data_IF_842143067737
#
_entry.id   IF_842143067737
#
_cell.length_a   1.000
_cell.length_b   1.000
_cell.length_c   1.000
_cell.angle_alpha   90.00
_cell.angle_beta   90.00
_cell.angle_gamma   90.00
#
_symmetry.space_group_name_H-M   'P 1'
#
loop_
_entity.id
_entity.type
_entity.pdbx_description
1 polymer ?
#
# COMPACT_ATOMS: atom_id res chain seq x y z
N UNK A 1 -10.02 -3.25 -5.45
CA UNK A 1 -9.59 -4.02 -4.20
C UNK A 1 -9.37 -5.07 -4.56
N UNK A 2 -11.00 -5.50 -5.49
CA UNK A 2 -11.07 -7.39 -5.51
C UNK A 2 -9.92 -7.97 -5.69
N UNK A 3 -9.45 -7.32 -7.29
CA UNK A 3 -7.90 -7.94 -7.88
C UNK A 3 -6.70 -7.83 -6.73
N UNK A 4 -6.87 -7.17 -5.80
CA UNK A 4 -5.59 -7.27 -4.92
C UNK A 4 -5.59 -8.00 -4.15
N UNK A 5 -6.78 -8.42 -3.61
CA UNK A 5 -7.28 -9.64 -2.95
C UNK A 5 -7.41 -10.81 -2.99
N UNK A 6 -7.90 -11.20 -3.98
CA UNK A 6 -8.36 -12.29 -4.57
C UNK A 6 -8.13 -13.50 -3.92
N UNK A 7 -7.31 -13.81 -4.03
CA UNK A 7 -5.99 -15.01 -3.12
C UNK A 7 -6.34 -15.21 -1.73
N UNK A 8 -6.70 -14.13 -0.86
CA UNK A 8 -6.21 -13.75 0.44
C UNK A 8 -7.47 -14.18 1.20
N UNK A 9 -7.91 -15.12 1.72
CA UNK A 9 -9.21 -15.24 2.37
C UNK A 9 -9.71 -14.18 3.85
N UNK A 10 -10.79 -14.67 4.12
CA UNK A 10 -11.19 -13.93 4.62
C UNK A 10 -10.46 -14.04 6.14
N UNK A 11 -9.98 -13.42 7.08
CA UNK A 11 -9.07 -12.74 8.37
C UNK A 11 -10.30 -13.70 9.29
N UNK A 12 -11.55 -13.42 9.29
CA UNK A 12 -12.58 -13.72 9.64
C UNK A 12 -13.01 -15.49 9.83
N UNK A 13 -12.85 -15.77 8.71
CA UNK A 13 -12.86 -17.42 8.25
C UNK A 13 -11.67 -18.74 9.02
N UNK A 14 -10.33 -17.60 8.79
CA UNK A 14 -9.40 -18.69 8.38
C UNK A 14 -8.02 -19.00 10.17
N UNK A 15 -7.89 -19.50 10.77
CA UNK A 15 -6.57 -19.68 11.87
C UNK A 15 -5.28 -18.72 11.04
N UNK A 16 -4.26 -17.78 12.11
CA UNK A 16 -3.95 -16.81 12.21
C UNK A 16 -2.78 -17.39 11.30
N UNK A 17 -2.23 -18.41 10.52
CA UNK A 17 -1.28 -18.90 9.97
C UNK A 17 -0.51 -19.09 9.06
N UNK A 18 -1.42 -18.66 7.89
CA UNK A 18 -1.38 -18.67 6.78
C UNK A 18 -0.73 -17.55 5.67
N UNK A 19 -1.06 -16.62 6.51
CA UNK A 19 -0.56 -14.86 5.78
C UNK A 19 0.08 -14.27 6.76
N UNK A 20 1.35 -14.08 6.71
CA UNK A 20 2.02 -13.02 7.97
C UNK A 20 0.57 -11.56 7.89
N UNK A 21 0.50 -11.14 8.88
CA UNK A 21 0.11 -10.20 9.46
C UNK A 21 -1.19 -9.97 8.75
N UNK A 22 -1.77 -10.68 8.54
CA UNK A 22 -3.74 -11.09 7.88
C UNK A 22 -4.62 -11.62 9.34
N UNK A 23 -4.74 -10.35 10.20
CA UNK A 23 -5.73 -11.13 11.09
C UNK A 23 -6.63 -9.84 11.16
N UNK A 24 -7.95 -10.28 11.86
CA UNK A 24 -9.02 -9.92 11.76
C UNK A 24 -9.16 -8.59 13.08
N UNK A 25 -9.47 -7.19 12.22
CA UNK A 25 -9.61 -5.92 13.31
C UNK A 25 -11.46 -5.91 13.81
N UNK A 26 -11.55 -5.95 14.47
CA UNK A 26 -13.18 -5.31 15.12
C UNK A 26 -13.52 -4.10 15.05
N UNK A 27 -14.92 -3.69 14.55
CA UNK A 27 -15.01 -2.52 15.25
C UNK A 27 -15.15 -1.16 13.64
N UNK A 28 -15.27 -1.76 12.80
CA UNK A 28 -15.83 -1.43 11.14
C UNK A 28 -17.19 -0.75 11.35
N UNK A 29 -17.28 0.79 11.13
CA UNK A 29 -18.83 1.39 11.42
C UNK A 29 -18.61 2.36 10.65
N UNK A 30 -19.26 2.05 9.50
CA UNK A 30 -19.90 3.27 8.34
C UNK A 30 -20.68 4.36 8.88
N UNK A 31 -20.42 5.34 8.66
CA UNK A 31 -20.73 7.13 8.87
C UNK A 31 -20.48 8.26 8.18
N UNK A 32 -21.19 8.90 8.00
CA UNK A 32 -20.88 10.94 7.15
C UNK A 32 -19.75 10.67 7.03
N UNK A 33 -19.05 10.47 5.96
CA UNK A 33 -17.51 11.04 5.39
C UNK A 33 -16.39 9.78 5.51
N UNK A 34 -17.15 8.89 5.68
CA UNK A 34 -16.47 7.17 6.28
C UNK A 34 -16.95 6.26 5.94
N UNK A 35 -16.85 5.95 4.75
CA UNK A 35 -18.30 4.91 3.56
C UNK A 35 -17.33 3.81 2.98
N UNK A 36 -15.72 3.83 3.62
CA UNK A 36 -15.40 2.39 3.20
C UNK A 36 -14.94 2.30 1.66
N UNK A 37 -14.19 1.61 0.97
CA UNK A 37 -13.68 1.37 -0.27
C UNK A 37 -14.80 0.25 -0.76
N UNK A 38 -15.47 0.16 -1.89
CA UNK A 38 -16.06 -0.96 -2.38
C UNK A 38 -15.00 -1.42 -3.01
N UNK A 39 -15.83 -3.24 -3.14
CA UNK A 39 -14.84 -3.82 -3.64
C UNK A 39 -14.38 -3.95 -5.30
N UNK A 40 -14.86 -3.81 -5.82
CA UNK A 40 -15.30 -3.39 -7.37
C UNK A 40 -14.28 -1.97 -7.90
N UNK A 41 -14.08 -0.67 -7.29
CA UNK A 41 -13.40 0.05 -6.96
C UNK A 41 -11.97 0.13 -6.52
N UNK A 42 -10.85 0.91 -6.99
CA UNK A 42 -9.69 1.17 -6.37
C UNK A 42 -9.99 1.74 -5.05
N UNK A 43 -9.29 1.09 -4.22
CA UNK A 43 -9.19 1.86 -2.92
C UNK A 43 -8.99 2.94 -2.17
N UNK A 44 -9.69 3.38 -1.71
CA UNK A 44 -9.30 5.05 -0.89
C UNK A 44 -7.74 4.89 -0.40
N UNK A 45 -7.00 6.28 -0.28
CA UNK A 45 -6.05 6.50 0.02
C UNK A 45 -6.18 5.99 1.64
N UNK A 46 -5.30 5.31 1.79
CA UNK A 46 -4.86 4.37 3.41
C UNK A 46 -4.41 5.63 3.98
N UNK A 47 -5.04 6.31 5.59
CA UNK A 47 -4.94 7.34 6.29
C UNK A 47 -3.89 6.87 7.09
N UNK A 48 -2.49 7.75 7.80
CA UNK A 48 -1.74 7.34 8.31
C UNK A 48 -1.55 8.57 9.62
N UNK A 49 -2.70 9.85 9.68
CA UNK A 49 -3.18 10.46 10.57
C UNK A 49 -3.29 10.30 11.67
N UNK A 50 -3.05 11.34 13.27
CA UNK A 50 -2.60 11.53 14.19
C UNK A 50 -4.33 11.09 14.96
N UNK A 51 -5.33 11.37 14.45
CA UNK A 51 -6.40 11.40 14.85
C UNK A 51 -7.25 10.19 14.05
N UNK A 52 -6.70 8.97 14.19
CA UNK A 52 -7.84 7.75 14.11
C UNK A 52 -7.70 6.85 12.48
N UNK A 53 -6.84 5.71 12.74
CA UNK A 53 -6.25 5.61 11.93
C UNK A 53 -7.69 3.80 11.50
N UNK A 54 -8.21 4.08 12.88
CA UNK A 54 -9.72 3.59 12.15
C UNK A 54 -11.02 4.92 11.63
N UNK A 55 -10.77 5.01 10.43
CA UNK A 55 -11.14 5.65 9.46
C UNK A 55 -11.65 4.84 8.17
N UNK A 56 -12.76 5.43 7.78
CA UNK A 56 -13.63 4.96 6.82
C UNK A 56 -12.69 4.36 5.46
N UNK A 57 -11.45 5.14 5.23
CA UNK A 57 -10.46 4.75 4.25
C UNK A 57 -9.63 3.73 4.40
N UNK A 58 -9.62 3.14 5.85
CA UNK A 58 -8.87 1.76 6.37
C UNK A 58 -9.68 0.75 6.19
N UNK A 59 -11.13 1.03 5.83
CA UNK A 59 -12.64 0.16 5.57
C UNK A 59 -12.67 -0.44 4.00
N UNK A 60 -12.76 -1.63 4.05
CA UNK A 60 -14.07 -2.25 2.65
C UNK A 60 -15.28 -2.46 2.99
N UNK A 61 -15.83 -2.55 2.11
CA UNK A 61 -17.37 -3.21 2.21
C UNK A 61 -17.63 -3.96 1.11
N UNK A 62 -17.70 -5.42 2.14
CA UNK A 62 -18.38 -6.28 1.38
C UNK A 62 -19.35 -6.71 0.65
N UNK A 63 -19.56 -7.10 -0.41
CA UNK A 63 -21.19 -7.71 -1.28
C UNK A 63 -21.93 -7.99 -0.76
N UNK A 64 -21.95 -8.31 0.75
CA UNK A 64 -23.29 -7.99 1.70
C UNK A 64 -23.65 -7.00 2.10
N UNK A 65 -22.49 -5.73 1.63
CA UNK A 65 -22.76 -4.44 2.75
C UNK A 65 -22.29 -4.57 3.76
N UNK A 66 -21.38 -5.10 4.16
CA UNK A 66 -21.16 -4.88 5.47
C UNK A 66 -19.55 -4.49 5.84
N UNK A 67 -19.47 -3.22 6.42
CA UNK A 67 -18.18 -2.73 6.47
C UNK A 67 -16.65 -3.95 7.40
N UNK A 68 -16.01 -3.71 6.98
CA UNK A 68 -14.92 -4.36 7.75
C UNK A 68 -13.67 -3.60 7.04
N UNK A 69 -12.64 -3.08 8.92
CA UNK A 69 -11.03 -3.00 8.25
C UNK A 69 -10.42 -3.98 7.68
N UNK A 70 -9.60 -3.30 7.15
CA UNK A 70 -8.67 -4.28 6.44
C UNK A 70 -7.39 -4.30 7.15
N UNK A 71 -7.15 -6.18 7.05
CA UNK A 71 -6.10 -6.61 7.84
C UNK A 71 -4.70 -5.67 7.17
N UNK A 72 -3.43 -5.85 8.15
CA UNK A 72 -2.37 -5.17 7.98
C UNK A 72 -2.02 -5.66 6.45
N UNK A 73 -1.84 -7.02 6.31
CA UNK A 73 -1.79 -7.85 5.21
C UNK A 73 -2.39 -7.32 3.68
N UNK A 74 -3.42 -6.89 3.97
CA UNK A 74 -4.58 -6.54 2.67
C UNK A 74 -4.24 -5.04 2.74
N UNK A 75 -3.67 -4.15 3.41
CA UNK A 75 -3.40 -2.71 3.42
C UNK A 75 -2.00 -2.95 2.69
N UNK A 76 -1.06 -3.90 3.27
CA UNK A 76 0.34 -3.66 2.54
C UNK A 76 -0.01 -4.42 0.45
N UNK A 77 -1.03 -5.11 0.81
CA UNK A 77 -1.18 -5.77 -1.26
C UNK A 77 -1.57 -4.40 -1.86
N UNK A 78 -2.41 -3.80 -0.74
CA UNK A 78 -3.02 -2.28 -1.80
C UNK A 78 -1.73 -0.99 -1.91
N UNK A 79 -0.83 -1.47 -1.01
CA UNK A 79 0.29 -0.57 -1.41
C UNK A 79 1.02 -1.59 -2.13
N UNK A 80 1.18 -2.60 -2.46
CA UNK A 80 1.75 -3.14 -3.34
C UNK A 80 3.17 -4.18 -2.70
N UNK A 81 3.08 -3.70 -1.56
CA UNK A 81 4.32 -4.58 -0.75
C UNK A 81 4.23 -6.04 -0.45
N UNK A 82 5.70 -6.71 -0.95
CA UNK A 82 5.48 -7.88 -1.17
C UNK A 82 4.96 -8.82 -0.09
N UNK A 83 4.37 -10.48 0.03
CA UNK A 83 3.47 -10.86 0.81
C UNK A 83 4.64 -11.56 2.15
N UNK A 84 6.13 -11.42 1.78
CA UNK A 84 6.96 -11.96 2.95
C UNK A 84 7.50 -10.53 3.26
N UNK A 85 7.06 -9.71 3.06
CA UNK A 85 7.00 -8.31 4.01
C UNK A 85 6.35 -8.22 5.42
N UNK A 86 7.23 -8.70 6.68
CA UNK A 86 6.76 -8.44 7.76
C UNK A 86 6.37 -7.05 8.41
N UNK A 87 5.59 -6.89 9.04
CA UNK A 87 4.93 -5.84 9.89
C UNK A 87 5.35 -5.99 11.10
N UNK A 88 5.76 -4.81 12.14
CA UNK A 88 5.93 -4.84 13.42
C UNK A 88 4.99 -3.87 14.18
N UNK A 89 4.36 -4.27 15.26
CA UNK A 89 3.73 -3.41 16.08
C UNK A 89 1.95 -3.76 16.00
N UNK A 90 1.69 -2.56 16.85
CA UNK A 90 -0.49 -2.67 16.65
C UNK A 90 -0.71 -2.95 15.72
N UNK A 91 -1.99 -3.21 15.34
CA UNK A 91 -2.94 -2.62 13.88
C UNK A 91 -2.61 -0.68 13.39
N UNK A 92 -2.95 -0.15 14.30
CA UNK A 92 -3.35 0.52 14.17
C UNK A 92 -1.54 1.32 13.79
N UNK A 93 -0.71 0.78 14.79
CA UNK A 93 0.95 1.29 14.26
C UNK A 93 1.11 0.89 12.93
N UNK A 94 1.09 -0.31 12.55
CA UNK A 94 0.89 -0.50 10.98
C UNK A 94 0.94 0.29 9.89
N UNK A 95 -0.40 0.49 10.48
CA UNK A 95 -1.70 1.30 9.63
C UNK A 95 -0.80 2.49 9.25
N UNK A 96 -0.64 2.68 10.04
CA UNK A 96 -0.22 4.61 10.12
C UNK A 96 1.48 4.40 9.28
N UNK A 97 2.08 2.99 9.42
CA UNK A 97 3.12 2.75 8.71
C UNK A 97 2.78 2.87 7.14
N UNK A 98 2.00 1.98 6.70
CA UNK A 98 1.60 2.03 5.67
C UNK A 98 0.97 3.09 5.04
N UNK A 99 0.02 3.54 5.42
CA UNK A 99 -0.24 4.79 5.11
C UNK A 99 0.50 6.25 5.01
N UNK A 100 1.76 6.11 5.03
CA UNK A 100 2.77 7.16 5.57
C UNK A 100 3.54 6.56 3.99
N UNK A 101 3.65 5.39 3.49
CA UNK A 101 4.30 4.70 2.60
C UNK A 101 4.10 5.19 1.31
N UNK A 102 4.81 5.23 0.19
CA UNK A 102 4.33 5.05 -1.12
C UNK A 102 4.24 3.51 -2.05
N UNK A 103 3.27 3.56 -2.28
CA UNK A 103 2.54 2.18 -2.87
C UNK A 103 4.45 1.38 -3.61
N UNK A 104 4.76 0.31 -3.32
CA UNK A 104 6.23 0.32 -3.89
C UNK A 104 6.41 0.14 -5.27
N UNK A 105 5.34 -0.77 -5.94
CA UNK A 105 5.45 -0.79 -7.70
C UNK A 105 5.57 0.63 -8.52
N UNK A 106 4.30 2.17 -7.65
CA UNK A 106 5.00 3.34 -8.07
C UNK A 106 6.33 4.00 -7.62
N UNK A 107 6.87 4.05 -6.53
CA UNK A 107 8.47 4.30 -6.01
C UNK A 107 9.33 3.72 -7.21
N UNK A 108 9.05 2.20 -7.29
CA UNK A 108 9.97 1.29 -8.33
C UNK A 108 9.81 2.33 -10.12
N UNK A 109 8.78 2.47 -10.30
CA UNK A 109 8.61 3.30 -11.73
C UNK A 109 8.84 4.70 -11.56
N UNK A 110 8.79 5.44 -10.67
CA UNK A 110 9.38 6.75 -10.72
C UNK A 110 11.06 6.62 -10.75
N UNK A 111 11.62 5.84 -9.55
CA UNK A 111 12.57 5.39 -9.52
C UNK A 111 13.93 5.20 -10.88
N UNK A 112 13.12 4.27 -11.51
CA UNK A 112 13.57 3.55 -12.94
C UNK A 112 13.58 4.89 -13.58
N UNK A 113 12.46 5.82 -13.84
CA UNK A 113 12.38 6.93 -14.92
C UNK A 113 13.63 8.12 -14.47
N UNK A 114 13.50 8.18 -13.48
CA UNK A 114 14.96 9.26 -12.42
C UNK A 114 16.17 8.41 -13.13
N UNK A 115 16.31 7.19 -12.78
CA UNK A 115 17.22 6.69 -13.15
C UNK A 115 18.00 6.64 -14.24
N UNK A 116 17.24 6.22 -15.58
CA UNK A 116 17.59 6.77 -16.95
C UNK A 116 17.50 7.82 -17.35
N UNK A 117 17.16 9.00 -16.91
CA UNK A 117 17.44 10.82 -16.84
C UNK A 117 18.45 11.05 -16.20
N UNK A 118 18.76 10.32 -14.92
CA UNK A 118 20.23 10.33 -14.47
C UNK A 118 21.84 10.07 -15.06
N UNK A 119 21.37 8.57 -15.54
CA UNK A 119 22.29 7.83 -16.28
C UNK A 119 22.50 8.60 -18.05
N UNK A 120 21.78 8.85 -18.99
CA UNK A 120 21.92 9.85 -19.97
C UNK A 120 22.65 10.73 -19.87
N UNK A 121 22.21 11.55 -18.88
CA UNK A 121 22.87 12.88 -18.73
C UNK A 121 24.18 12.23 -18.03
N UNK A 122 24.47 11.48 -17.50
CA UNK A 122 26.31 11.12 -16.94
C UNK A 122 26.95 10.79 -18.76
N UNK A 123 26.40 10.37 -19.33
CA UNK A 123 27.21 9.79 -20.54
C UNK A 123 27.28 11.08 -21.40
N UNK A 124 26.24 11.59 -20.99
CA UNK A 124 26.48 12.88 -21.85
C UNK A 124 27.75 13.78 -21.73
N UNK A 125 27.75 14.08 -20.48
CA UNK A 125 29.09 14.83 -19.91
C UNK A 125 30.11 14.51 -19.88
N UNK A 126 30.52 13.33 -19.95
CA UNK A 126 31.17 11.93 -20.26
C UNK A 126 32.09 12.50 -21.36
N UNK A 127 30.99 12.51 -22.39
CA UNK A 127 31.71 12.70 -24.19
C UNK A 127 31.61 14.20 -24.41
N UNK A 128 31.09 14.66 -23.64
CA UNK A 128 31.45 16.36 -23.35
C UNK A 128 32.75 16.93 -23.15
N UNK A 129 33.70 16.35 -21.70
CA UNK A 129 34.54 16.46 -20.90
C UNK A 129 35.96 15.61 -21.57
N UNK A 130 35.29 14.29 -22.48
CA UNK A 130 36.39 13.84 -23.66
C UNK A 130 36.97 14.98 -24.92
N UNK A 131 35.80 15.24 -24.94
CA UNK A 131 36.26 16.19 -26.30
C UNK A 131 36.65 17.92 -25.77
N UNK A 132 36.46 18.05 -25.11
CA UNK A 132 37.39 19.18 -24.02
C UNK A 132 38.82 18.85 -23.77
N UNK A 133 38.85 17.83 -23.29
CA UNK A 133 40.07 17.07 -22.88
C UNK A 133 41.28 16.81 -24.25
N UNK A 134 40.61 16.76 -25.62
CA UNK A 134 41.31 16.42 -27.13
C UNK A 134 41.97 17.31 -27.58
N UNK A 135 41.60 18.56 -27.25
CA UNK A 135 41.58 19.73 -27.92
C UNK A 135 43.16 20.48 -27.01
#
# INVERSE_FOLDING_TARGET
>A
VRDALQDIPDPRKRKEHEFLNHRHQPGAKVYPGHTGSPLDLPSKTLKAGAHGVPGGENMMILDNGEPRYFSVRESARIQTFPDGFVFHGSWTETMRQLGNAVPVTLARTIAASVGEQLMERRIQLEARYRKQGAA
#
